data_IF_097416894534
#
_entry.id   IF_097416894534
#
_cell.length_a   1.000
_cell.length_b   1.000
_cell.length_c   1.000
_cell.angle_alpha   90.00
_cell.angle_beta   90.00
_cell.angle_gamma   90.00
#
_symmetry.space_group_name_H-M   'P 1'
#
loop_
_entity.id
_entity.type
_entity.pdbx_description
1 polymer ?
#
# COMPACT_ATOMS: atom_id res chain seq x y z
N UNK A 1 -25.02 -16.04 -18.99
CA UNK A 1 -24.26 -14.74 -18.95
C UNK A 1 -22.96 -15.43 -19.43
N UNK A 2 -23.23 -14.99 -21.07
CA UNK A 2 -22.30 -15.52 -22.06
C UNK A 2 -21.08 -14.90 -21.90
N UNK A 3 -19.84 -15.54 -21.56
CA UNK A 3 -18.59 -15.34 -21.31
C UNK A 3 -18.07 -15.53 -22.35
N UNK A 4 -17.71 -14.41 -23.86
CA UNK A 4 -17.33 -14.35 -25.06
C UNK A 4 -15.95 -14.55 -24.79
N UNK A 5 -14.95 -15.40 -25.22
CA UNK A 5 -13.77 -15.52 -24.74
C UNK A 5 -12.95 -14.23 -25.23
N UNK A 6 -13.07 -13.45 -26.27
CA UNK A 6 -12.68 -12.43 -27.12
C UNK A 6 -12.84 -10.75 -25.85
N UNK A 7 -13.92 -11.01 -24.79
CA UNK A 7 -14.39 -9.66 -24.18
C UNK A 7 -13.22 -9.96 -22.81
N UNK A 8 -12.50 -10.51 -22.93
CA UNK A 8 -11.48 -10.11 -21.86
C UNK A 8 -9.95 -9.51 -21.93
N UNK A 9 -10.59 -8.38 -21.44
CA UNK A 9 -9.34 -7.24 -21.74
C UNK A 9 -7.90 -7.61 -21.14
N UNK A 10 -6.65 -7.53 -22.01
CA UNK A 10 -5.58 -7.97 -20.34
C UNK A 10 -5.50 -6.23 -20.23
N UNK A 11 -5.45 -5.47 -20.33
CA UNK A 11 -5.68 -4.27 -19.65
C UNK A 11 -5.30 -4.06 -18.26
N UNK A 12 -4.91 -3.27 -17.41
CA UNK A 12 -4.93 -2.95 -15.90
C UNK A 12 -4.74 -1.34 -16.11
N UNK A 13 -5.55 -0.97 -15.48
CA UNK A 13 -5.73 0.45 -15.17
C UNK A 13 -5.18 0.99 -14.10
N UNK A 14 -4.24 1.86 -13.66
CA UNK A 14 -3.59 2.11 -12.82
C UNK A 14 -3.24 3.41 -12.02
N UNK A 15 -4.44 3.57 -11.02
CA UNK A 15 -4.61 5.59 -10.74
C UNK A 15 -3.50 5.85 -9.04
N UNK A 16 -3.10 6.94 -9.18
CA UNK A 16 -2.75 7.43 -7.50
C UNK A 16 -4.12 7.10 -6.82
N UNK A 17 -3.89 6.52 -5.52
CA UNK A 17 -5.03 6.89 -4.38
C UNK A 17 -4.89 7.20 -3.18
N UNK A 18 -5.32 8.61 -2.98
CA UNK A 18 -4.40 9.35 -1.76
C UNK A 18 -4.53 11.08 -1.86
N UNK A 19 -4.83 11.89 -0.77
CA UNK A 19 -4.70 13.17 -0.43
C UNK A 19 -2.91 13.15 0.07
N UNK A 20 -2.06 14.16 -0.53
CA UNK A 20 -0.75 14.36 0.10
C UNK A 20 -0.88 14.48 2.20
N UNK A 21 -1.80 14.80 2.55
CA UNK A 21 -2.00 15.54 4.22
C UNK A 21 -2.56 14.46 4.80
N UNK A 22 -1.91 14.46 6.34
CA UNK A 22 -2.36 13.83 6.76
C UNK A 22 -3.66 14.56 7.56
N UNK A 23 -5.08 13.82 7.62
CA UNK A 23 -5.94 14.66 8.43
C UNK A 23 -6.55 14.27 9.65
N UNK A 24 -6.21 15.34 10.97
CA UNK A 24 -6.41 15.22 12.14
C UNK A 24 -8.03 15.53 12.08
N UNK A 25 -8.27 14.65 13.28
CA UNK A 25 -10.37 15.07 13.87
C UNK A 25 -10.18 16.26 15.05
N UNK A 26 -9.16 17.05 15.02
CA UNK A 26 -9.26 17.88 16.33
C UNK A 26 -9.45 19.19 15.67
N UNK A 27 -9.81 19.70 14.43
CA UNK A 27 -10.61 20.39 13.68
C UNK A 27 -12.15 20.61 13.30
N UNK A 28 -12.63 21.50 13.53
CA UNK A 28 -14.31 21.44 13.62
C UNK A 28 -14.40 21.08 12.22
N UNK A 29 -15.60 20.20 12.34
CA UNK A 29 -15.99 20.17 11.21
C UNK A 29 -16.40 21.10 9.98
N UNK A 30 -15.92 20.68 8.25
CA UNK A 30 -16.02 21.48 7.45
C UNK A 30 -17.19 21.36 7.15
N UNK A 31 -17.90 23.08 6.88
CA UNK A 31 -19.62 23.02 6.82
C UNK A 31 -19.51 21.96 5.52
N UNK A 32 -20.70 21.08 5.64
CA UNK A 32 -20.63 20.71 4.45
C UNK A 32 -21.17 21.09 3.07
N UNK A 33 -19.99 20.85 2.28
CA UNK A 33 -20.53 20.79 0.63
C UNK A 33 -21.13 20.00 0.17
N UNK A 34 -21.10 20.74 -0.91
CA UNK A 34 -21.56 19.86 -2.39
C UNK A 34 -20.09 19.47 -2.48
N UNK A 35 -20.17 17.80 -2.60
CA UNK A 35 -18.92 17.01 -3.08
C UNK A 35 -19.45 17.05 -4.76
N UNK A 36 -18.38 17.42 -5.76
CA UNK A 36 -18.86 16.85 -6.37
C UNK A 36 -18.86 15.04 -6.99
N UNK A 37 -20.41 14.86 -7.08
CA UNK A 37 -20.84 13.74 -7.58
C UNK A 37 -20.21 12.24 -7.83
N UNK A 38 -19.22 12.95 -8.93
CA UNK A 38 -18.15 11.91 -9.53
C UNK A 38 -16.83 11.95 -9.35
N UNK A 39 -16.54 11.63 -8.13
CA UNK A 39 -15.36 11.43 -7.93
C UNK A 39 -14.38 10.01 -8.67
N UNK A 40 -13.29 9.61 -9.30
CA UNK A 40 -13.04 8.99 -10.05
C UNK A 40 -12.88 7.60 -9.14
N UNK A 41 -13.02 7.50 -8.23
CA UNK A 41 -13.00 6.25 -7.75
C UNK A 41 -14.49 5.46 -7.26
N UNK A 42 -15.57 6.35 -7.87
CA UNK A 42 -16.87 5.98 -8.24
C UNK A 42 -17.09 5.53 -9.29
N UNK A 43 -16.57 5.67 -10.20
CA UNK A 43 -16.55 5.14 -11.75
C UNK A 43 -16.31 3.48 -11.74
N UNK A 44 -16.01 2.78 -10.71
CA UNK A 44 -15.23 1.40 -10.92
C UNK A 44 -16.84 0.36 -10.43
N UNK A 45 -17.20 0.95 -9.42
CA UNK A 45 -18.58 0.55 -9.04
C UNK A 45 -19.64 0.40 -9.72
N UNK A 46 -20.00 1.34 -10.67
CA UNK A 46 -20.63 1.64 -11.74
C UNK A 46 -20.77 0.84 -12.93
N UNK A 47 -19.33 0.18 -13.43
CA UNK A 47 -18.93 -0.44 -14.49
C UNK A 47 -18.78 -1.36 -13.80
N UNK A 48 -18.67 -1.97 -13.05
CA UNK A 48 -18.70 -3.28 -12.53
C UNK A 48 -17.64 -4.18 -12.50
N UNK A 49 -16.26 -3.03 -12.71
CA UNK A 49 -14.98 -3.16 -12.44
C UNK A 49 -14.25 -3.52 -11.10
N UNK A 50 -13.41 -5.09 -11.07
CA UNK A 50 -12.57 -5.28 -9.93
C UNK A 50 -11.98 -3.80 -9.43
N UNK A 51 -11.69 -3.65 -8.33
CA UNK A 51 -11.14 -2.67 -7.41
C UNK A 51 -10.12 -3.39 -6.68
N UNK A 52 -8.64 -2.77 -6.70
CA UNK A 52 -8.04 -3.63 -5.57
C UNK A 52 -6.91 -2.23 -5.26
N UNK A 53 -6.97 -1.75 -4.13
CA UNK A 53 -6.11 -0.90 -3.26
C UNK A 53 -5.22 -0.78 -2.88
N UNK A 54 -3.94 -1.54 -3.05
CA UNK A 54 -2.70 -2.05 -2.38
C UNK A 54 -1.83 -0.92 -1.43
N UNK A 55 -1.33 -1.20 -0.60
CA UNK A 55 -0.17 -0.30 -0.27
C UNK A 55 1.37 -0.82 -0.66
N UNK A 56 2.20 -0.11 -1.14
CA UNK A 56 3.28 -0.30 -1.38
C UNK A 56 4.77 0.17 -0.76
N UNK A 57 4.40 1.22 -0.47
CA UNK A 57 5.02 2.29 0.49
C UNK A 57 4.56 3.18 1.37
N UNK A 58 5.44 3.81 2.14
CA UNK A 58 5.69 4.41 3.50
C UNK A 58 5.92 5.67 3.31
N UNK A 59 5.30 7.20 3.54
CA UNK A 59 6.00 8.73 3.63
C UNK A 59 6.13 9.13 5.14
N UNK A 60 6.96 9.76 5.32
CA UNK A 60 7.53 9.86 6.98
C UNK A 60 7.04 11.45 6.92
N UNK A 61 5.80 11.82 8.09
CA UNK A 61 5.71 13.14 8.28
C UNK A 61 5.93 13.88 9.94
N UNK A 62 5.82 14.71 10.09
CA UNK A 62 5.74 15.46 11.44
C UNK A 62 4.30 15.28 12.04
N UNK A 63 4.27 14.52 13.13
CA UNK A 63 3.28 14.75 13.82
C UNK A 63 2.62 15.82 14.49
N UNK A 64 2.09 16.74 14.43
CA UNK A 64 1.86 17.98 14.96
C UNK A 64 0.71 17.80 16.54
N UNK A 65 0.42 16.22 16.68
CA UNK A 65 -0.86 15.60 17.73
C UNK A 65 1.02 15.40 18.98
N UNK A 66 1.87 14.18 18.57
CA UNK A 66 2.62 14.27 18.98
C UNK A 66 4.48 14.74 18.86
N UNK A 67 4.01 15.37 18.09
CA UNK A 67 5.82 16.03 17.83
C UNK A 67 6.87 15.24 17.12
N UNK A 68 6.87 13.62 16.79
CA UNK A 68 7.36 12.59 16.44
C UNK A 68 7.21 12.44 14.83
N UNK A 69 8.36 12.03 14.03
CA UNK A 69 8.51 11.67 12.84
C UNK A 69 7.35 10.50 12.90
N UNK A 70 6.29 10.53 12.04
CA UNK A 70 5.45 9.21 11.93
C UNK A 70 5.69 8.86 10.74
N UNK A 71 4.54 7.31 10.30
CA UNK A 71 5.06 6.82 8.61
C UNK A 71 3.23 6.83 8.11
N UNK A 72 2.65 7.34 7.05
CA UNK A 72 2.05 7.31 5.99
C UNK A 72 1.73 6.43 5.52
N UNK A 73 0.90 5.65 4.67
CA UNK A 73 0.89 4.77 4.19
C UNK A 73 0.59 5.65 2.42
N UNK A 74 1.24 4.71 1.27
CA UNK A 74 0.96 5.01 0.31
C UNK A 74 0.69 3.59 -0.67
N UNK A 75 -0.78 4.27 -1.02
CA UNK A 75 -1.23 3.38 -1.52
C UNK A 75 -1.07 3.53 -3.24
N UNK A 76 -2.05 2.52 -3.85
CA UNK A 76 -1.97 2.96 -5.55
C UNK A 76 -3.38 1.80 -5.68
N UNK A 77 -4.38 2.17 -6.62
CA UNK A 77 -5.78 1.28 -6.85
C UNK A 77 -5.35 1.02 -8.39
N UNK A 78 -5.71 -0.62 -8.06
CA UNK A 78 -5.65 -1.18 -9.72
C UNK A 78 -6.71 -1.56 -9.94
N UNK A 79 -7.36 -1.72 -11.20
CA UNK A 79 -8.02 -1.74 -12.00
C UNK A 79 -8.19 -2.37 -12.79
N UNK A 80 -9.34 -3.93 -12.87
CA UNK A 80 -9.21 -5.08 -13.57
C UNK A 80 -10.63 -5.08 -14.58
N UNK A 81 -10.67 -6.09 -15.29
CA UNK A 81 -11.86 -6.28 -16.25
C UNK A 81 -12.92 -6.88 -15.72
N UNK A 82 -14.01 -6.76 -15.41
CA UNK A 82 -15.07 -7.25 -15.04
C UNK A 82 -15.07 -8.88 -14.79
N UNK A 83 -14.92 -9.65 -13.88
CA UNK A 83 -15.04 -11.13 -13.98
C UNK A 83 -13.56 -11.46 -13.81
N UNK A 84 -12.65 -10.49 -13.70
CA UNK A 84 -11.04 -11.08 -13.26
C UNK A 84 -10.46 -11.01 -12.01
N UNK A 85 -11.72 -10.60 -10.69
CA UNK A 85 -11.11 -11.13 -9.35
C UNK A 85 -10.26 -11.45 -8.77
N UNK A 86 -10.08 -12.68 -9.31
CA UNK A 86 -8.99 -13.64 -8.90
C UNK A 86 -7.90 -13.62 -9.15
N UNK A 87 -7.81 -13.92 -10.68
CA UNK A 87 -6.75 -13.38 -11.70
C UNK A 87 -5.91 -12.13 -10.92
N UNK A 88 -6.50 -11.15 -11.00
CA UNK A 88 -6.06 -9.70 -10.43
C UNK A 88 -5.29 -10.04 -8.92
N UNK A 89 -5.78 -10.20 -8.35
CA UNK A 89 -5.30 -10.40 -6.63
C UNK A 89 -4.06 -11.90 -6.94
N UNK A 90 -4.17 -12.33 -7.82
CA UNK A 90 -2.92 -13.38 -8.31
C UNK A 90 -1.93 -12.33 -8.57
N UNK A 91 -2.04 -12.06 -9.86
CA UNK A 91 -1.15 -11.01 -10.45
C UNK A 91 -0.51 -10.40 -9.42
N UNK A 92 -1.44 -9.49 -8.66
CA UNK A 92 -0.77 -8.50 -7.97
C UNK A 92 0.08 -8.89 -6.73
N UNK A 93 0.00 -10.09 -5.93
CA UNK A 93 0.81 -10.81 -5.51
C UNK A 93 2.27 -11.24 -6.04
N UNK A 94 1.78 -11.68 -7.30
CA UNK A 94 3.21 -12.09 -7.64
C UNK A 94 4.11 -11.07 -8.03
N UNK A 95 3.33 -9.95 -8.76
CA UNK A 95 4.03 -8.65 -9.25
C UNK A 95 4.83 -8.26 -7.72
N UNK A 96 4.31 -7.92 -6.52
CA UNK A 96 5.14 -7.88 -5.54
C UNK A 96 6.02 -8.39 -5.09
N UNK A 97 5.92 -9.91 -5.34
CA UNK A 97 6.84 -10.77 -4.82
C UNK A 97 7.99 -10.66 -6.09
N UNK A 98 7.73 -10.62 -7.10
CA UNK A 98 8.93 -10.52 -8.30
C UNK A 98 9.66 -9.30 -7.74
N UNK A 99 8.99 -8.13 -7.70
CA UNK A 99 9.93 -7.00 -7.04
C UNK A 99 10.55 -6.80 -5.66
N UNK A 100 10.12 -7.93 -4.66
CA UNK A 100 10.95 -8.19 -3.34
C UNK A 100 10.24 -6.76 -2.89
N UNK A 101 9.07 -6.93 -2.88
CA UNK A 101 8.28 -6.29 -2.07
C UNK A 101 7.07 -6.84 -0.82
N UNK A 102 6.83 -6.21 0.20
CA UNK A 102 6.24 -7.28 1.50
C UNK A 102 4.72 -7.27 0.49
N UNK A 103 4.17 -8.24 0.84
CA UNK A 103 2.53 -8.74 0.42
C UNK A 103 2.18 -9.01 1.31
N UNK A 104 2.61 -8.75 3.17
CA UNK A 104 2.03 -8.78 4.36
C UNK A 104 2.48 -7.15 4.73
N UNK A 105 1.31 -6.29 5.44
CA UNK A 105 0.95 -5.33 6.41
C UNK A 105 1.02 -5.38 7.34
N UNK A 106 1.58 -4.91 8.63
CA UNK A 106 1.73 -4.94 9.97
C UNK A 106 0.34 -3.76 10.44
N UNK A 107 0.30 -4.02 11.98
CA UNK A 107 -0.83 -3.33 11.85
C UNK A 107 0.16 -2.23 13.25
N UNK A 108 -0.81 -1.05 13.87
CA UNK A 108 -0.24 -0.23 14.46
C UNK A 108 0.56 0.82 13.83
N UNK A 109 1.74 1.54 14.35
CA UNK A 109 2.47 2.59 14.25
C UNK A 109 2.77 2.48 12.71
N UNK A 110 3.64 1.90 12.11
CA UNK A 110 4.44 1.52 10.59
C UNK A 110 3.37 -0.02 9.98
N UNK A 111 2.98 0.77 8.95
CA UNK A 111 2.93 -0.13 7.92
C UNK A 111 3.51 -1.38 7.78
N UNK A 112 4.76 -0.60 7.47
CA UNK A 112 6.44 -1.58 6.84
C UNK A 112 7.39 -1.42 7.81
N UNK A 113 7.98 -2.16 8.31
CA UNK A 113 9.40 -2.28 8.92
C UNK A 113 9.95 -0.76 8.07
N UNK A 114 11.15 0.23 8.61
CA UNK A 114 11.45 1.30 7.71
C UNK A 114 13.13 0.60 7.19
N UNK A 115 12.43 1.05 6.05
CA UNK A 115 13.63 0.34 4.81
C UNK A 115 14.87 1.56 4.60
N UNK A 116 15.89 1.41 3.80
CA UNK A 116 16.80 2.61 4.04
C UNK A 116 16.59 2.67 2.33
N UNK A 117 15.18 2.95 1.82
CA UNK A 117 15.11 3.47 0.20
C UNK A 117 14.71 4.63 0.15
N UNK A 118 14.11 4.60 -1.22
CA UNK A 118 12.55 5.52 -1.47
C UNK A 118 11.18 5.38 -0.81
N UNK A 119 11.16 4.41 -0.82
CA UNK A 119 9.77 3.77 -0.36
C UNK A 119 9.79 3.74 1.05
N UNK A 120 10.60 4.08 1.81
CA UNK A 120 10.81 3.76 3.73
C UNK A 120 10.26 2.54 3.63
N UNK A 121 10.33 1.38 3.24
CA UNK A 121 9.81 0.10 3.26
C UNK A 121 10.98 -0.87 3.27
N UNK A 122 11.05 -1.81 3.81
CA UNK A 122 12.24 -2.62 4.49
C UNK A 122 12.01 -3.77 3.08
N UNK A 123 12.76 -4.67 2.32
CA UNK A 123 12.60 -5.13 1.20
C UNK A 123 12.81 -6.53 1.71
N UNK A 124 12.00 -7.30 0.99
CA UNK A 124 12.15 -8.97 1.94
C UNK A 124 13.51 -10.16 1.00
N UNK A 125 14.18 -10.47 1.53
CA UNK A 125 14.81 -11.19 0.60
C UNK A 125 14.22 -11.98 0.91
N UNK A 126 14.46 -12.87 -0.67
CA UNK A 126 14.00 -14.28 -1.35
C UNK A 126 14.76 -14.87 -1.26
N UNK A 127 14.77 -15.81 0.14
CA UNK A 127 15.46 -17.04 0.24
C UNK A 127 14.94 -18.24 -1.12
N UNK A 128 15.85 -18.89 -1.52
CA UNK A 128 15.50 -19.86 -2.57
C UNK A 128 14.45 -20.70 -2.41
N UNK A 129 13.59 -20.94 -1.33
CA UNK A 129 12.59 -21.20 -1.15
C UNK A 129 10.98 -20.69 -0.84
N UNK A 130 11.21 -19.16 -1.73
CA UNK A 130 9.96 -18.70 -1.85
C UNK A 130 8.91 -18.09 -0.64
N UNK A 131 9.44 -18.26 0.02
CA UNK A 131 8.57 -18.01 1.54
C UNK A 131 9.65 -16.33 2.25
N UNK A 132 8.42 -15.37 1.13
CA UNK A 132 9.09 -13.66 1.92
C UNK A 132 8.61 -14.25 3.58
N UNK A 133 10.20 -14.27 3.89
CA UNK A 133 10.44 -13.67 5.56
C UNK A 133 10.79 -12.26 5.75
N UNK A 134 10.17 -11.71 6.41
CA UNK A 134 9.71 -10.11 7.33
C UNK A 134 10.84 -10.15 8.60
N UNK A 135 12.43 -9.99 8.03
CA UNK A 135 13.44 -9.85 8.70
C UNK A 135 13.26 -8.78 9.89
N UNK A 136 12.46 -9.09 11.06
CA UNK A 136 13.22 -8.09 12.29
C UNK A 136 14.36 -8.39 12.58
N UNK A 137 14.94 -7.59 12.32
CA UNK A 137 16.45 -6.81 12.67
C UNK A 137 16.25 -6.78 13.94
N UNK A 138 16.97 -7.66 14.70
CA UNK A 138 17.30 -7.86 16.25
C UNK A 138 18.18 -6.67 16.43
N UNK A 139 17.95 -5.52 17.11
CA UNK A 139 19.11 -4.25 18.08
C UNK A 139 19.92 -5.37 18.46
N UNK A 140 21.24 -5.52 17.58
CA UNK A 140 22.08 -6.25 18.44
C UNK A 140 22.59 -5.12 19.34
N UNK A 141 22.17 -4.53 20.70
CA UNK A 141 22.79 -4.33 21.80
C UNK A 141 24.61 -4.45 21.95
N UNK A 142 25.38 -3.85 21.14
CA UNK A 142 26.75 -4.24 21.35
C UNK A 142 27.76 -3.97 22.31
N UNK A 143 27.59 -4.58 23.19
CA UNK A 143 27.90 -3.85 24.99
C UNK A 143 29.44 -3.35 24.36
N UNK A 144 29.35 -2.37 24.75
CA UNK A 144 30.81 -1.47 25.27
C UNK A 144 31.89 -1.91 26.29
N UNK A 145 33.29 -2.21 25.54
CA UNK A 145 34.26 -2.72 26.66
C UNK A 145 34.78 -1.09 26.96
N UNK A 146 34.74 -0.16 27.83
CA UNK A 146 35.39 1.20 28.34
C UNK A 146 36.86 0.45 29.10
N UNK A 147 37.66 0.95 28.14
CA UNK A 147 39.50 0.68 28.67
C UNK A 147 40.02 1.90 29.74
N UNK A 148 40.01 1.22 30.34
CA UNK A 148 40.81 2.15 31.75
C UNK A 148 42.50 2.56 31.16
#
# INVERSE_FOLDING_TARGET
>A
MSQDPQSLSDAILIMPYWSANPKYGDGANEVPSTSHTFREKFLFPVLHMPQLVLPFAQIPYESRVTGNTEYRPIATTLIGAKGSDLMFIELAKAALSQASWPTRISTGRLMYPIGDNLRNVENIQTDEFGAGFCVAKKMQQKIVPTKK
#
